data_IF_430717212344
#
_entry.id   IF_430717212344
#
_cell.length_a   1.000
_cell.length_b   1.000
_cell.length_c   1.000
_cell.angle_alpha   90.00
_cell.angle_beta   90.00
_cell.angle_gamma   90.00
#
_symmetry.space_group_name_H-M   'P 1'
#
loop_
_entity.id
_entity.type
_entity.pdbx_description
1 polymer ?
#
# COMPACT_ATOMS: atom_id res chain seq x y z
N UNK A 1 -46.56 32.84 8.32
CA UNK A 1 -47.79 33.61 7.79
C UNK A 1 -47.93 34.28 6.52
N UNK A 2 -48.76 35.58 6.54
CA UNK A 2 -47.98 36.10 5.11
C UNK A 2 -46.51 36.50 5.06
N UNK A 3 -45.91 36.62 3.79
CA UNK A 3 -44.31 36.80 3.61
C UNK A 3 -44.19 38.16 4.21
N UNK A 4 -42.86 38.29 4.70
CA UNK A 4 -42.28 39.32 5.43
C UNK A 4 -41.08 39.92 4.18
N UNK A 5 -41.30 41.49 3.64
CA UNK A 5 -40.50 41.60 2.91
C UNK A 5 -39.97 42.85 3.82
N UNK A 6 -38.42 42.86 2.83
CA UNK A 6 -37.76 44.33 2.72
C UNK A 6 -37.95 45.06 1.61
N UNK A 7 -36.70 45.82 1.15
CA UNK A 7 -36.77 46.83 0.26
C UNK A 7 -34.95 46.91 -0.11
N UNK A 8 -34.66 48.19 -0.78
CA UNK A 8 -33.59 47.97 -1.35
C UNK A 8 -31.85 48.29 -0.98
N UNK A 9 -32.59 48.94 0.51
CA UNK A 9 -32.10 49.72 1.95
C UNK A 9 -31.49 48.32 2.37
N UNK A 10 -30.23 48.55 3.54
CA UNK A 10 -30.17 47.78 4.56
C UNK A 10 -30.90 47.66 5.50
N UNK A 11 -31.69 46.61 5.55
CA UNK A 11 -32.67 46.06 6.51
C UNK A 11 -32.29 45.09 7.92
N UNK A 12 -33.08 45.37 8.98
CA UNK A 12 -33.02 44.60 10.27
C UNK A 12 -34.41 43.73 10.09
N UNK A 13 -34.32 42.52 9.73
CA UNK A 13 -35.86 41.44 9.85
C UNK A 13 -35.85 40.61 10.67
N UNK A 14 -36.75 40.70 11.55
CA UNK A 14 -37.47 39.36 12.26
C UNK A 14 -38.76 38.27 11.99
N UNK A 15 -38.44 37.28 11.70
CA UNK A 15 -39.55 36.56 11.42
C UNK A 15 -40.44 36.42 12.46
N UNK A 16 -40.01 35.81 13.54
CA UNK A 16 -40.73 35.09 14.69
C UNK A 16 -40.86 34.30 14.88
N UNK A 17 -42.27 33.71 16.13
CA UNK A 17 -42.53 32.13 16.32
C UNK A 17 -43.33 31.78 15.00
N UNK A 18 -42.93 30.21 14.32
CA UNK A 18 -43.68 30.14 13.79
C UNK A 18 -43.04 29.52 11.94
N UNK A 19 -43.56 28.93 11.13
CA UNK A 19 -43.29 29.06 10.02
C UNK A 19 -43.36 30.09 9.16
N UNK A 20 -41.91 30.99 8.76
CA UNK A 20 -42.47 32.25 8.16
C UNK A 20 -41.20 32.26 6.74
N UNK A 21 -41.93 33.16 5.95
CA UNK A 21 -40.86 33.53 4.77
C UNK A 21 -40.78 35.11 4.28
N UNK A 22 -39.41 35.08 4.26
CA UNK A 22 -38.54 36.36 4.63
C UNK A 22 -37.84 36.62 3.73
N UNK A 23 -38.12 37.87 2.73
CA UNK A 23 -37.06 38.38 1.54
C UNK A 23 -36.68 39.80 1.79
N UNK A 24 -35.31 39.78 2.12
CA UNK A 24 -34.20 40.95 1.60
C UNK A 24 -34.69 41.40 0.94
N UNK A 25 -34.50 41.25 -0.27
CA UNK A 25 -34.59 42.11 -1.96
C UNK A 25 -32.90 42.48 -2.52
N UNK A 26 -33.03 43.70 -1.57
CA UNK A 26 -31.32 44.70 -1.72
C UNK A 26 -31.02 44.85 -0.73
N UNK A 27 -29.51 45.38 -0.56
CA UNK A 27 -29.03 45.89 0.56
C UNK A 27 -28.56 45.19 1.06
N UNK A 28 -27.43 45.52 2.49
CA UNK A 28 -26.89 44.30 3.26
C UNK A 28 -27.90 43.96 4.55
N UNK A 29 -28.24 42.92 4.70
CA UNK A 29 -29.88 42.76 5.37
C UNK A 29 -29.10 41.96 6.83
N UNK A 30 -29.96 41.97 7.65
CA UNK A 30 -29.69 41.62 8.68
C UNK A 30 -30.81 40.61 9.21
N UNK A 31 -31.31 39.37 8.88
CA UNK A 31 -32.68 38.11 8.51
C UNK A 31 -32.21 37.31 9.89
N UNK A 32 -33.32 36.85 10.90
CA UNK A 32 -33.35 36.21 11.75
C UNK A 32 -34.82 35.48 11.63
N UNK A 33 -34.86 33.85 10.99
CA UNK A 33 -35.64 33.39 11.70
C UNK A 33 -36.53 33.31 12.75
N UNK A 34 -35.93 33.25 13.98
CA UNK A 34 -36.22 32.50 15.51
C UNK A 34 -37.02 31.09 15.49
N UNK A 35 -38.00 30.70 16.39
CA UNK A 35 -38.20 29.43 16.19
C UNK A 35 -39.36 29.12 15.34
N UNK A 36 -39.10 28.27 14.35
CA UNK A 36 -40.09 27.93 13.05
C UNK A 36 -39.20 26.80 11.88
N UNK A 37 -40.21 26.57 10.82
CA UNK A 37 -39.37 25.92 9.88
C UNK A 37 -39.13 27.28 8.66
N UNK A 38 -38.60 28.17 9.05
CA UNK A 38 -38.20 29.56 7.64
C UNK A 38 -37.90 29.16 6.45
N UNK A 39 -38.28 29.82 5.96
CA UNK A 39 -37.77 29.90 4.17
C UNK A 39 -37.04 31.97 4.52
N UNK A 40 -35.56 31.80 4.11
CA UNK A 40 -35.03 33.23 4.39
C UNK A 40 -34.52 33.33 2.89
N UNK A 41 -34.35 34.43 2.19
CA UNK A 41 -33.57 34.89 1.22
C UNK A 41 -33.14 36.34 1.49
N UNK A 42 -31.92 36.64 1.50
CA UNK A 42 -30.89 37.82 1.44
C UNK A 42 -31.09 38.45 -0.10
N UNK A 43 -30.57 38.20 -0.85
CA UNK A 43 -30.91 38.62 -2.36
C UNK A 43 -30.02 39.84 -2.90
N UNK A 44 -29.59 40.71 -3.47
CA UNK A 44 -28.66 41.36 -3.79
C UNK A 44 -27.74 42.41 -2.78
N UNK A 45 -26.62 41.73 -2.36
CA UNK A 45 -25.79 42.56 -1.50
C UNK A 45 -25.12 41.74 -0.15
N UNK A 46 -24.56 42.33 0.56
CA UNK A 46 -23.73 41.17 1.56
C UNK A 46 -24.66 41.10 2.65
N UNK A 47 -24.85 39.87 2.89
CA UNK A 47 -26.44 39.44 4.12
C UNK A 47 -25.80 38.84 5.48
N UNK A 48 -26.94 38.69 6.48
CA UNK A 48 -26.64 37.97 7.45
C UNK A 48 -27.81 37.45 7.31
N UNK A 49 -27.72 36.07 7.79
CA UNK A 49 -29.14 35.59 7.52
C UNK A 49 -28.68 34.23 8.36
N UNK A 50 -30.01 34.26 9.61
CA UNK A 50 -29.58 33.71 10.79
C UNK A 50 -31.64 32.51 11.25
N UNK A 51 -31.22 31.05 10.72
CA UNK A 51 -32.77 30.34 10.88
C UNK A 51 -32.80 30.04 12.26
N UNK A 52 -31.80 29.98 13.39
CA UNK A 52 -32.63 29.64 15.07
C UNK A 52 -33.11 28.16 14.66
N UNK A 53 -33.97 28.41 14.98
CA UNK A 53 -34.83 26.65 15.90
C UNK A 53 -36.07 26.23 14.60
N UNK A 54 -35.20 25.21 13.95
CA UNK A 54 -36.23 24.44 12.92
C UNK A 54 -35.45 23.76 11.50
N UNK A 55 -36.21 23.33 10.89
CA UNK A 55 -36.12 22.93 9.47
C UNK A 55 -36.00 24.17 8.15
N UNK A 56 -34.73 25.14 8.47
CA UNK A 56 -34.64 26.21 7.42
C UNK A 56 -34.59 25.92 6.30
N UNK A 57 -34.48 27.60 5.76
CA UNK A 57 -33.85 27.05 4.51
C UNK A 57 -33.51 28.33 4.28
N UNK A 58 -32.18 28.31 4.07
CA UNK A 58 -31.37 30.21 4.32
C UNK A 58 -30.65 30.25 2.68
N UNK A 59 -31.25 31.12 1.95
CA UNK A 59 -30.71 31.86 0.54
C UNK A 59 -29.88 32.44 0.69
N UNK A 60 -28.21 32.69 0.57
CA UNK A 60 -28.17 34.16 0.56
C UNK A 60 -28.49 35.40 -0.59
N UNK A 61 -28.19 35.10 -1.93
CA UNK A 61 -28.01 35.67 -3.22
C UNK A 61 -26.96 36.30 -3.96
N UNK A 62 -26.66 37.07 -4.27
CA UNK A 62 -25.58 37.91 -4.67
C UNK A 62 -25.05 38.72 -4.22
N UNK A 63 -23.50 38.54 -3.48
CA UNK A 63 -22.38 38.96 -2.23
C UNK A 63 -22.15 38.26 -1.80
N UNK A 64 -21.08 39.13 -0.88
CA UNK A 64 -20.35 38.07 0.38
C UNK A 64 -21.07 37.99 1.65
N UNK A 65 -22.33 36.87 1.90
CA UNK A 65 -23.46 36.48 2.63
C UNK A 65 -22.25 36.02 4.07
N UNK A 66 -22.90 35.62 4.87
CA UNK A 66 -23.06 35.30 5.93
C UNK A 66 -24.19 34.29 6.08
N UNK A 67 -24.23 33.02 6.19
CA UNK A 67 -25.38 32.04 6.93
C UNK A 67 -25.04 31.32 7.98
N UNK A 68 -25.96 31.54 8.80
CA UNK A 68 -26.00 31.09 9.97
C UNK A 68 -26.83 30.11 10.85
N UNK A 69 -26.56 28.25 10.65
CA UNK A 69 -27.37 27.25 11.59
C UNK A 69 -26.71 27.00 12.48
N UNK A 70 -28.41 27.57 13.65
CA UNK A 70 -27.95 27.86 15.25
C UNK A 70 -29.24 27.24 15.77
N UNK A 71 -28.83 25.73 15.80
CA UNK A 71 -30.33 24.88 16.40
C UNK A 71 -30.60 23.84 15.94
N UNK A 72 -31.29 23.15 16.91
CA UNK A 72 -31.70 21.86 16.29
C UNK A 72 -32.88 21.49 15.36
N UNK A 73 -32.57 21.41 14.30
CA UNK A 73 -33.48 20.60 12.71
C UNK A 73 -32.20 20.85 11.15
N UNK A 74 -33.36 20.16 10.46
CA UNK A 74 -32.18 19.89 9.04
C UNK A 74 -32.42 21.26 8.22
N UNK A 75 -31.42 22.03 8.01
CA UNK A 75 -31.35 23.10 7.32
C UNK A 75 -30.84 23.06 5.77
N UNK A 76 -31.51 23.70 5.25
CA UNK A 76 -30.54 24.03 3.76
C UNK A 76 -30.46 24.90 3.74
N UNK A 77 -28.44 25.82 3.47
CA UNK A 77 -28.51 26.56 3.07
C UNK A 77 -27.37 26.89 1.82
N UNK A 78 -27.79 27.63 0.79
CA UNK A 78 -26.82 28.25 -0.23
C UNK A 78 -26.61 29.49 -0.21
N UNK A 79 -25.40 29.87 -0.61
CA UNK A 79 -24.67 31.16 -0.22
C UNK A 79 -25.11 32.15 -1.68
N UNK A 80 -25.11 31.67 -3.01
CA UNK A 80 -24.87 31.71 -3.90
C UNK A 80 -23.99 32.56 -4.70
N UNK A 81 -23.84 33.83 -4.89
CA UNK A 81 -22.94 34.21 -6.04
C UNK A 81 -22.22 35.26 -5.29
N UNK A 82 -20.72 35.36 -4.64
CA UNK A 82 -19.42 35.78 -3.88
C UNK A 82 -19.14 35.22 -3.24
N UNK A 83 -18.20 35.80 -2.51
CA UNK A 83 -17.14 34.52 -1.38
C UNK A 83 -17.92 35.20 0.22
N UNK A 84 -18.58 33.73 0.03
CA UNK A 84 -19.84 33.21 1.22
C UNK A 84 -19.20 32.88 2.68
N UNK A 85 -20.04 32.98 3.60
CA UNK A 85 -19.48 31.89 4.99
C UNK A 85 -20.34 31.35 5.61
N UNK A 86 -21.00 30.16 5.72
CA UNK A 86 -21.25 29.17 6.69
C UNK A 86 -21.10 29.11 7.76
N UNK A 87 -21.87 29.41 8.76
CA UNK A 87 -21.32 28.95 9.84
C UNK A 87 -22.31 27.56 10.72
N UNK A 88 -21.98 27.20 11.18
CA UNK A 88 -22.71 25.32 11.65
C UNK A 88 -22.58 25.53 12.80
N UNK A 89 -23.49 25.69 13.99
CA UNK A 89 -23.24 25.85 15.55
C UNK A 89 -23.69 24.54 16.16
N UNK A 90 -24.59 23.50 15.92
CA UNK A 90 -25.39 22.57 15.67
C UNK A 90 -26.03 21.83 15.07
N UNK A 91 -25.78 20.41 15.45
CA UNK A 91 -26.02 19.08 13.92
C UNK A 91 -27.70 18.38 13.78
N UNK A 92 -28.13 18.91 13.20
CA UNK A 92 -28.51 17.84 12.09
C UNK A 92 -27.99 17.80 10.72
N UNK A 93 -28.31 16.55 9.86
CA UNK A 93 -28.18 17.05 8.66
C UNK A 93 -28.60 17.77 7.26
N UNK A 94 -27.58 18.57 7.65
CA UNK A 94 -28.26 20.16 6.69
C UNK A 94 -27.64 20.16 5.40
N UNK A 95 -28.16 20.14 4.55
CA UNK A 95 -27.46 20.39 2.52
C UNK A 95 -26.61 21.71 2.68
N UNK A 96 -25.90 21.98 2.06
CA UNK A 96 -25.14 23.03 2.41
C UNK A 96 -24.16 23.27 0.77
N UNK A 97 -24.78 24.76 0.69
CA UNK A 97 -23.59 24.95 -1.05
C UNK A 97 -23.02 26.06 -0.47
N UNK A 98 -21.52 26.59 -1.11
CA UNK A 98 -21.26 27.85 -1.02
C UNK A 98 -21.74 28.68 -2.32
N UNK A 99 -21.03 27.78 -3.77
CA UNK A 99 -22.13 29.03 -4.58
C UNK A 99 -20.76 29.61 -5.26
N UNK A 100 -20.60 30.36 -6.29
CA UNK A 100 -19.90 30.85 -7.11
C UNK A 100 -18.96 31.64 -6.21
N UNK A 101 -17.76 31.40 -6.03
CA UNK A 101 -16.75 32.24 -5.33
C UNK A 101 -16.08 31.71 -4.57
N UNK A 102 -15.25 32.58 -3.69
CA UNK A 102 -14.45 31.59 -2.86
C UNK A 102 -15.20 31.34 -1.15
N UNK A 103 -15.85 30.07 -0.92
CA UNK A 103 -16.97 30.35 0.01
C UNK A 103 -15.75 29.73 1.21
N UNK A 104 -16.26 30.00 2.69
CA UNK A 104 -15.85 29.32 3.71
C UNK A 104 -16.76 28.86 4.44
N UNK A 105 -16.69 27.29 5.19
CA UNK A 105 -17.34 26.68 5.94
C UNK A 105 -17.08 26.34 7.27
N UNK A 106 -17.53 27.37 8.45
CA UNK A 106 -16.75 27.70 9.32
C UNK A 106 -17.70 26.42 10.48
N UNK A 107 -17.16 25.45 10.77
CA UNK A 107 -17.90 24.68 11.74
C UNK A 107 -17.54 24.08 13.23
N UNK A 108 -17.97 24.40 14.34
CA UNK A 108 -18.33 24.60 15.43
C UNK A 108 -18.79 24.09 16.35
N UNK A 109 -18.74 22.13 16.20
CA UNK A 109 -19.26 21.06 16.93
C UNK A 109 -19.39 19.91 16.05
N UNK A 110 -20.33 19.02 16.41
CA UNK A 110 -20.48 17.90 15.64
C UNK A 110 -21.52 18.00 14.54
N UNK A 111 -20.85 17.70 12.64
CA UNK A 111 -22.35 18.27 11.86
C UNK A 111 -22.12 16.61 11.02
N UNK A 112 -23.42 16.34 11.07
CA UNK A 112 -23.74 15.37 9.83
C UNK A 112 -24.02 16.21 8.43
N UNK A 113 -23.26 15.27 7.77
CA UNK A 113 -23.37 15.81 6.03
C UNK A 113 -24.08 14.87 5.34
N UNK A 114 -24.61 15.42 4.61
CA UNK A 114 -25.72 14.53 3.74
C UNK A 114 -25.40 14.40 1.77
N UNK A 115 -24.69 15.61 1.68
CA UNK A 115 -23.92 15.78 0.29
C UNK A 115 -23.84 17.09 0.06
N UNK A 116 -22.33 17.53 -0.67
CA UNK A 116 -21.40 18.18 -0.85
C UNK A 116 -22.52 17.94 -2.58
N UNK A 117 -23.15 19.29 -2.97
CA UNK A 117 -23.66 19.15 -4.28
C UNK A 117 -22.64 19.52 -5.80
N UNK A 118 -22.52 19.11 -6.55
CA UNK A 118 -21.86 19.50 -8.10
C UNK A 118 -22.09 20.49 -8.23
N UNK A 119 -21.02 21.60 -7.89
CA UNK A 119 -20.82 22.87 -8.25
C UNK A 119 -19.61 23.47 -7.66
N UNK A 120 -19.22 24.86 -8.00
CA UNK A 120 -17.50 24.90 -7.09
C UNK A 120 -18.18 25.24 -5.43
N UNK A 121 -17.52 24.42 -4.38
CA UNK A 121 -17.98 24.42 -3.01
C UNK A 121 -17.43 25.14 -2.13
N UNK A 122 -17.22 24.45 -1.18
CA UNK A 122 -16.74 25.33 0.04
C UNK A 122 -15.20 25.04 -0.39
N UNK A 123 -14.60 26.39 -0.59
CA UNK A 123 -13.17 26.25 -1.14
C UNK A 123 -12.26 26.43 0.66
N UNK A 124 -13.15 26.74 1.31
CA UNK A 124 -11.79 26.86 2.78
C UNK A 124 -13.15 26.34 3.98
N UNK A 125 -12.37 25.12 4.94
CA UNK A 125 -13.14 24.91 5.89
C UNK A 125 -11.68 25.48 7.22
N UNK A 126 -12.28 25.98 8.14
CA UNK A 126 -11.97 25.96 9.56
C UNK A 126 -13.04 25.54 10.31
N UNK A 127 -12.59 24.15 10.77
CA UNK A 127 -12.88 22.95 11.36
C UNK A 127 -11.97 23.11 13.05
N UNK A 128 -12.64 22.93 13.88
CA UNK A 128 -12.48 21.74 14.97
C UNK A 128 -14.05 20.84 15.01
N UNK A 129 -13.67 19.94 14.46
CA UNK A 129 -15.33 19.17 14.39
C UNK A 129 -14.80 17.49 13.79
N UNK A 130 -16.52 17.04 14.15
CA UNK A 130 -16.05 15.47 13.59
C UNK A 130 -17.20 15.80 12.45
N UNK A 131 -16.99 15.26 11.06
CA UNK A 131 -18.03 15.03 10.27
C UNK A 131 -18.55 13.46 10.24
N UNK A 132 -19.76 12.92 10.17
CA UNK A 132 -20.03 12.06 10.27
C UNK A 132 -20.95 11.74 8.68
N UNK A 133 -20.77 10.66 8.18
CA UNK A 133 -22.06 10.46 7.16
C UNK A 133 -23.30 10.02 7.55
N UNK A 134 -24.16 9.81 7.23
CA UNK A 134 -25.74 9.47 7.37
C UNK A 134 -25.20 7.93 6.84
N UNK A 135 -26.78 6.68 7.66
CA UNK A 135 -26.17 5.36 7.02
C UNK A 135 -27.17 5.12 5.70
N UNK A 136 -25.89 4.41 4.99
CA UNK A 136 -26.34 4.56 3.43
C UNK A 136 -25.39 5.24 2.78
N UNK A 137 -24.73 5.08 1.07
CA UNK A 137 -23.55 5.25 0.18
C UNK A 137 -23.74 6.97 0.00
N UNK A 138 -22.80 7.40 0.47
CA UNK A 138 -22.02 8.48 0.65
C UNK A 138 -21.32 9.09 -0.05
N UNK A 139 -21.15 10.50 -0.48
CA UNK A 139 -20.03 11.25 -1.16
C UNK A 139 -19.52 12.59 -0.30
N UNK A 140 -18.34 12.60 0.40
CA UNK A 140 -17.98 13.70 1.30
C UNK A 140 -16.54 13.92 0.35
N UNK A 141 -16.60 15.40 -0.08
CA UNK A 141 -15.35 15.49 -1.35
C UNK A 141 -14.80 17.06 -0.63
N UNK A 142 -13.51 16.97 -0.08
CA UNK A 142 -12.78 17.99 0.58
C UNK A 142 -11.79 18.49 -0.20
N UNK A 143 -11.47 18.03 -1.03
CA UNK A 143 -10.32 17.69 -2.50
C UNK A 143 -9.96 19.39 -2.62
N UNK A 144 -10.98 20.12 -2.89
CA UNK A 144 -10.41 21.76 -3.38
C UNK A 144 -10.56 23.02 -2.16
N UNK A 145 -10.22 22.11 -0.98
CA UNK A 145 -10.45 23.06 0.20
C UNK A 145 -9.20 23.38 0.60
N UNK A 146 -8.92 24.42 0.21
CA UNK A 146 -7.69 25.46 0.83
C UNK A 146 -7.39 26.12 2.11
N UNK A 147 -6.41 25.48 2.46
CA UNK A 147 -6.32 26.38 3.92
C UNK A 147 -5.95 27.90 4.51
N UNK A 148 -7.22 28.51 5.83
CA UNK A 148 -6.46 29.72 5.85
C UNK A 148 -5.63 29.48 7.53
N UNK A 149 -4.50 29.74 6.90
CA UNK A 149 -3.50 30.15 7.92
C UNK A 149 -3.17 29.73 9.11
N UNK A 150 -4.15 28.97 9.53
CA UNK A 150 -4.12 29.23 11.20
C UNK A 150 -3.90 27.98 12.35
N UNK A 151 -4.35 26.94 11.29
CA UNK A 151 -4.72 25.76 11.61
C UNK A 151 -3.69 24.52 10.95
N UNK A 152 -2.86 23.56 11.75
CA UNK A 152 -2.06 22.62 10.78
C UNK A 152 -2.58 20.87 11.30
N UNK A 153 -4.39 20.84 11.00
CA UNK A 153 -4.94 19.98 11.00
C UNK A 153 -5.75 20.08 9.93
N UNK A 154 -6.06 18.53 8.98
CA UNK A 154 -6.90 18.28 8.34
C UNK A 154 -8.28 17.92 8.87
N UNK A 155 -9.16 17.25 8.05
CA UNK A 155 -10.75 16.69 8.24
C UNK A 155 -10.38 15.30 9.22
N UNK A 156 -11.93 15.53 9.63
CA UNK A 156 -11.89 13.99 11.05
C UNK A 156 -13.48 13.57 9.63
N UNK A 157 -13.32 12.71 9.59
CA UNK A 157 -14.54 12.13 8.74
C UNK A 157 -14.70 10.59 8.89
N UNK A 158 -16.12 10.59 8.87
CA UNK A 158 -16.16 8.73 9.36
C UNK A 158 -17.67 8.48 8.95
N UNK A 159 -17.53 7.75 7.59
CA UNK A 159 -18.60 7.46 6.79
C UNK A 159 -19.97 6.44 7.12
N UNK A 160 -19.80 5.49 8.79
CA UNK A 160 -20.44 4.78 9.40
C UNK A 160 -21.38 3.87 8.59
N UNK A 161 -22.39 3.65 7.83
CA UNK A 161 -22.83 2.47 7.04
C UNK A 161 -22.84 2.88 5.69
N UNK A 162 -23.16 1.92 5.08
CA UNK A 162 -22.83 1.69 2.90
C UNK A 162 -21.65 2.12 2.37
N UNK A 163 -22.02 2.09 1.26
CA UNK A 163 -20.65 2.24 0.25
C UNK A 163 -20.28 3.61 0.07
N UNK A 164 -19.47 3.95 0.96
CA UNK A 164 -18.98 5.70 0.67
C UNK A 164 -17.82 6.03 -0.22
N UNK A 165 -17.99 7.50 -0.40
CA UNK A 165 -16.82 7.94 -1.41
C UNK A 165 -16.01 9.03 -0.39
N UNK A 166 -15.01 9.23 -0.15
CA UNK A 166 -14.46 10.28 1.09
C UNK A 166 -13.30 10.64 0.14
N UNK A 167 -13.36 11.83 0.15
CA UNK A 167 -12.07 12.60 -0.47
C UNK A 167 -11.46 13.63 0.27
N UNK A 168 -10.25 13.52 0.85
CA UNK A 168 -9.17 14.22 2.00
C UNK A 168 -9.35 15.63 0.99
N UNK A 169 -8.25 16.12 1.93
CA UNK A 169 -8.05 17.59 1.65
C UNK A 169 -6.39 17.81 1.10
N UNK A 170 -5.25 19.02 1.58
CA UNK A 170 -4.13 18.69 1.11
C UNK A 170 -3.16 18.74 2.20
N UNK A 171 -3.58 18.36 3.66
CA UNK A 171 -3.37 18.40 4.65
C UNK A 171 -3.84 17.08 5.56
N UNK A 172 -3.04 17.01 6.77
CA UNK A 172 -3.36 16.05 7.91
C UNK A 172 -4.68 15.31 8.18
N UNK A 173 -5.02 14.67 7.09
CA UNK A 173 -6.48 14.12 7.53
C UNK A 173 -6.90 12.61 8.52
N UNK A 174 -7.91 12.46 9.04
CA UNK A 174 -8.53 11.22 9.73
C UNK A 174 -9.56 10.69 8.98
N UNK A 175 -9.77 9.84 8.14
CA UNK A 175 -10.43 9.04 7.28
C UNK A 175 -11.07 8.07 7.50
N UNK A 176 -12.32 7.57 8.00
CA UNK A 176 -13.22 6.00 8.35
C UNK A 176 -13.96 5.86 7.38
N UNK A 177 -13.78 4.81 6.42
CA UNK A 177 -14.59 4.27 5.72
C UNK A 177 -15.95 4.01 6.57
N UNK A 178 -16.15 2.93 7.87
CA UNK A 178 -17.45 2.44 8.30
C UNK A 178 -17.75 0.43 8.19
N UNK A 179 -18.71 0.70 8.27
CA UNK A 179 -19.51 -0.56 7.11
C UNK A 179 -19.88 0.03 5.67
N UNK A 180 -19.10 -1.05 4.93
CA UNK A 180 -18.94 -0.59 3.52
C UNK A 180 -18.71 -1.29 2.59
N UNK A 181 -18.17 -0.94 1.38
CA UNK A 181 -17.02 -1.09 0.21
C UNK A 181 -17.04 0.03 -0.07
N UNK A 182 -16.27 1.13 0.54
CA UNK A 182 -15.68 2.51 0.14
C UNK A 182 -14.32 2.87 -0.30
N UNK A 183 -14.14 3.78 -0.67
CA UNK A 183 -13.50 4.95 -1.38
C UNK A 183 -13.06 6.00 -1.07
N UNK A 184 -11.87 5.53 -0.58
CA UNK A 184 -10.91 6.97 0.56
C UNK A 184 -9.85 7.38 -0.51
N UNK A 185 -10.08 8.53 -0.86
CA UNK A 185 -8.34 9.32 -1.27
C UNK A 185 -8.06 10.46 -0.65
N UNK A 186 -7.30 10.17 0.51
CA UNK A 186 -6.39 10.99 1.60
C UNK A 186 -5.85 12.70 0.91
N UNK A 187 -5.64 12.33 -0.13
CA UNK A 187 -4.88 13.60 -1.08
C UNK A 187 -3.13 13.61 -0.52
N UNK A 188 -2.99 14.48 0.14
CA UNK A 188 -1.28 15.07 0.65
C UNK A 188 -1.33 15.55 2.08
N UNK A 189 -0.52 15.26 2.54
CA UNK A 189 -0.54 15.38 4.16
C UNK A 189 -0.24 13.99 4.91
N UNK A 190 -0.03 13.64 6.01
CA UNK A 190 0.21 12.95 6.77
C UNK A 190 -1.32 12.59 7.26
N UNK A 191 -1.80 11.57 6.64
CA UNK A 191 -3.17 11.20 6.51
C UNK A 191 -3.15 9.22 7.29
N UNK A 192 -4.33 9.88 8.68
CA UNK A 192 -5.11 8.25 8.15
C UNK A 192 -6.35 7.71 8.16
N UNK A 193 -6.01 6.82 7.32
CA UNK A 193 -7.34 5.58 6.42
C UNK A 193 -7.52 5.01 7.40
N UNK A 194 -9.11 4.40 8.01
CA UNK A 194 -9.91 3.19 7.95
C UNK A 194 -10.27 2.45 6.96
N UNK A 195 -10.66 1.65 7.03
CA UNK A 195 -11.53 0.77 5.49
C UNK A 195 -12.75 0.42 6.94
N UNK A 196 -12.32 -0.44 7.35
CA UNK A 196 -13.36 -0.85 8.37
C UNK A 196 -13.59 -2.05 7.85
N UNK A 197 -15.03 -2.64 8.10
CA UNK A 197 -15.97 -3.34 7.39
C UNK A 197 -16.39 -3.45 6.24
N UNK A 198 -15.57 -4.07 5.42
CA UNK A 198 -15.88 -3.81 3.61
C UNK A 198 -15.00 -3.83 2.83
N UNK A 199 -15.34 -4.70 1.65
CA UNK A 199 -14.30 -4.21 0.72
C UNK A 199 -13.69 -3.11 -0.13
N UNK A 200 -12.99 -2.12 0.39
CA UNK A 200 -12.36 -1.26 0.28
C UNK A 200 -11.68 -0.99 -0.53
N UNK A 201 -11.45 0.69 -0.70
CA UNK A 201 -10.51 1.17 -1.81
C UNK A 201 -9.66 2.05 -1.01
N UNK A 202 -8.44 2.34 -0.39
CA UNK A 202 -7.50 3.46 0.24
C UNK A 202 -6.34 4.20 -0.64
N UNK A 203 -6.43 4.86 -0.71
CA UNK A 203 -5.36 5.79 -1.22
C UNK A 203 -5.20 6.92 -0.21
N UNK A 204 -3.65 6.66 0.11
CA UNK A 204 -3.15 7.83 0.82
C UNK A 204 -2.76 8.59 0.19
N UNK A 205 -1.94 8.90 -0.82
CA UNK A 205 -1.51 9.68 -2.07
C UNK A 205 -0.37 10.19 -1.87
N UNK A 206 -0.10 11.43 -0.73
CA UNK A 206 1.25 11.90 -0.77
C UNK A 206 1.68 12.39 0.23
N UNK A 207 3.23 12.27 0.46
CA UNK A 207 3.73 11.98 1.90
C UNK A 207 3.45 10.51 2.81
N UNK A 208 3.84 10.91 4.11
CA UNK A 208 3.95 9.22 4.98
C UNK A 208 2.34 9.51 5.61
N UNK A 209 1.71 8.54 4.98
CA UNK A 209 0.46 7.78 5.38
C UNK A 209 0.44 6.52 6.39
N UNK A 210 -0.44 6.26 7.16
CA UNK A 210 -1.19 5.41 7.65
C UNK A 210 -2.53 4.40 7.18
N UNK A 211 -2.43 3.45 6.59
CA UNK A 211 -3.66 2.90 5.96
C UNK A 211 -4.01 1.15 6.76
N UNK A 212 -5.16 1.49 7.04
CA UNK A 212 -6.12 -0.04 7.61
C UNK A 212 -7.11 -0.05 7.33
N UNK A 213 -7.05 -1.33 6.40
CA UNK A 213 -8.28 -1.49 5.28
C UNK A 213 -9.44 -2.29 6.43
N UNK A 214 -8.92 -3.17 7.20
CA UNK A 214 -9.95 -3.79 8.06
C UNK A 214 -10.25 -5.53 8.15
N UNK A 215 -11.36 -5.46 7.79
CA UNK A 215 -11.96 -6.84 7.45
C UNK A 215 -12.52 -6.96 6.01
N UNK A 216 -12.00 -7.60 5.56
CA UNK A 216 -13.22 -7.96 4.25
C UNK A 216 -11.58 -7.95 2.58
N UNK A 217 -11.82 -8.44 1.69
CA UNK A 217 -10.88 -7.81 0.53
C UNK A 217 -10.63 -6.74 -0.24
N UNK A 218 -9.95 -6.06 0.80
CA UNK A 218 -9.36 -4.14 0.20
C UNK A 218 -8.53 -4.68 -0.67
N UNK A 219 -8.08 -3.24 -1.21
CA UNK A 219 -7.36 -2.65 -2.04
C UNK A 219 -6.77 -1.13 -1.59
N UNK A 220 -5.62 -1.45 -1.41
CA UNK A 220 -4.81 -0.43 -0.61
C UNK A 220 -3.55 -0.39 -1.41
N UNK A 221 -3.74 1.35 -1.58
CA UNK A 221 -2.69 2.19 -2.15
C UNK A 221 -1.58 3.55 -1.21
N UNK A 222 -0.21 3.20 -0.89
CA UNK A 222 0.67 4.07 0.03
C UNK A 222 1.04 5.49 -1.42
N UNK A 223 0.50 4.91 -2.62
CA UNK A 223 1.08 6.14 -3.77
C UNK A 223 2.56 6.41 -3.83
N UNK A 224 2.91 7.95 -2.74
CA UNK A 224 4.13 8.73 -3.11
C UNK A 224 4.43 8.69 -1.72
N UNK A 225 5.38 8.28 -0.74
CA UNK A 225 5.12 8.27 0.61
C UNK A 225 6.80 7.73 1.58
N UNK A 226 6.61 7.58 2.59
CA UNK A 226 6.65 6.34 3.34
C UNK A 226 5.96 5.62 4.15
N UNK A 227 4.97 4.81 3.64
CA UNK A 227 3.89 4.45 4.32
C UNK A 227 3.56 3.20 5.29
N UNK A 228 3.36 3.31 6.10
CA UNK A 228 2.71 2.12 6.85
C UNK A 228 1.17 1.55 6.64
N UNK A 229 1.30 0.37 5.96
CA UNK A 229 0.17 0.15 5.41
C UNK A 229 -0.72 -1.75 5.96
N UNK A 230 -1.64 -2.07 6.36
CA UNK A 230 -1.79 -2.94 7.50
C UNK A 230 -3.49 -3.20 6.56
N UNK A 231 -3.42 -4.95 6.20
CA UNK A 231 -4.45 -5.43 5.01
C UNK A 231 -5.24 -5.92 5.96
N UNK A 232 -5.25 -7.02 6.93
CA UNK A 232 -6.22 -6.85 7.92
C UNK A 232 -6.46 -8.43 8.08
N UNK A 233 -7.96 -8.17 8.09
CA UNK A 233 -8.18 -10.09 7.90
C UNK A 233 -9.23 -9.86 6.31
N UNK A 234 -8.78 -11.43 5.72
CA UNK A 234 -9.45 -11.79 4.35
C UNK A 234 -8.17 -11.69 3.26
N UNK A 235 -8.56 -11.32 2.00
CA UNK A 235 -7.15 -11.78 1.42
C UNK A 235 -7.36 -10.03 0.57
N UNK A 236 -6.69 -9.75 0.61
CA UNK A 236 -6.20 -8.39 0.25
C UNK A 236 -4.91 -7.86 -0.68
N UNK A 237 -5.13 -6.81 -1.22
CA UNK A 237 -3.93 -6.38 -2.18
C UNK A 237 -3.66 -5.15 -2.06
N UNK A 238 -2.15 -5.04 -1.44
CA UNK A 238 -1.80 -3.66 -1.11
C UNK A 238 -0.51 -3.30 -2.45
N UNK A 239 -0.29 -1.82 -2.24
CA UNK A 239 0.64 -1.33 -2.98
C UNK A 239 1.44 -0.39 -2.57
N UNK A 240 2.81 -0.61 -2.05
CA UNK A 240 3.41 0.74 -1.35
C UNK A 240 3.25 1.70 -1.69
N UNK A 241 4.20 2.30 -3.22
CA UNK A 241 4.11 2.84 -4.35
C UNK A 241 5.66 3.06 -3.99
N UNK A 242 5.92 4.54 -4.37
CA UNK A 242 7.17 5.15 -4.25
C UNK A 242 7.48 6.03 -2.72
N UNK A 243 8.33 5.33 -1.98
CA UNK A 243 8.80 5.32 -0.24
C UNK A 243 9.65 4.39 -0.38
N UNK A 244 10.02 4.20 1.55
CA UNK A 244 10.36 3.34 2.06
C UNK A 244 9.13 3.04 3.16
N UNK A 245 8.88 2.27 2.56
CA UNK A 245 7.08 1.53 2.96
C UNK A 245 7.13 0.39 3.63
N UNK A 246 5.92 -0.12 4.43
CA UNK A 246 5.97 -1.24 5.29
C UNK A 246 4.60 -2.01 5.36
N UNK A 247 4.45 -2.94 4.84
CA UNK A 247 3.51 -3.79 4.60
C UNK A 247 3.00 -4.64 4.94
N UNK A 248 1.81 -5.25 5.61
CA UNK A 248 1.56 -6.07 6.41
C UNK A 248 0.11 -6.84 5.90
N UNK A 249 0.28 -7.96 5.31
CA UNK A 249 -0.78 -9.12 4.60
C UNK A 249 -1.85 -9.03 5.95
N UNK A 250 -1.18 -9.70 7.08
CA UNK A 250 -1.98 -10.79 8.42
C UNK A 250 -2.86 -11.93 7.91
N UNK A 251 -3.99 -12.00 7.82
CA UNK A 251 -4.68 -13.37 7.86
C UNK A 251 -5.51 -13.30 6.28
N UNK A 252 -4.88 -14.40 5.52
CA UNK A 252 -5.49 -14.21 3.88
C UNK A 252 -4.90 -14.34 2.89
N UNK A 253 -5.24 -15.13 1.85
CA UNK A 253 -3.44 -14.86 0.67
C UNK A 253 -3.86 -13.72 0.29
N UNK A 254 -2.37 -13.24 0.52
CA UNK A 254 -2.23 -11.25 0.43
C UNK A 254 -1.19 -11.46 -0.98
N UNK A 255 -1.47 -10.12 -1.51
CA UNK A 255 -0.73 -9.56 -2.59
C UNK A 255 -0.30 -8.07 -2.10
N UNK A 256 1.03 -8.37 -1.88
CA UNK A 256 2.03 -7.21 -1.35
C UNK A 256 3.14 -6.80 -2.51
N UNK A 257 3.11 -4.93 -2.91
CA UNK A 257 3.76 -4.72 -3.86
C UNK A 257 4.44 -3.95 -2.77
N UNK A 258 5.98 -4.05 -3.03
CA UNK A 258 6.82 -2.26 -2.33
C UNK A 258 7.05 -1.10 -3.09
N UNK A 259 7.73 -1.56 -4.35
CA UNK A 259 7.66 -0.22 -5.10
C UNK A 259 8.58 -0.09 -5.54
N UNK A 260 9.04 1.49 -5.24
CA UNK A 260 10.53 1.83 -5.69
C UNK A 260 11.11 2.41 -3.67
N UNK A 261 11.83 2.33 -3.49
CA UNK A 261 12.55 2.37 -2.24
C UNK A 261 13.04 1.12 -1.84
N UNK A 262 13.06 1.65 -0.22
CA UNK A 262 13.69 0.19 1.00
C UNK A 262 12.53 0.10 1.78
N UNK A 263 11.64 -1.33 0.87
CA UNK A 263 10.59 -1.65 1.25
C UNK A 263 10.79 -2.71 2.75
N UNK A 264 9.82 -2.95 3.62
CA UNK A 264 9.21 -3.95 4.02
C UNK A 264 8.46 -4.79 3.98
N UNK A 265 7.98 -6.21 3.83
CA UNK A 265 6.86 -6.95 3.29
C UNK A 265 6.68 -7.80 4.32
N UNK A 266 5.56 -8.20 5.03
CA UNK A 266 5.09 -9.15 6.13
C UNK A 266 3.97 -9.78 5.42
N UNK A 267 4.11 -10.90 4.81
CA UNK A 267 2.59 -11.60 4.69
C UNK A 267 2.01 -11.94 6.07
N UNK A 268 2.85 -12.54 6.28
CA UNK A 268 1.91 -13.43 8.03
C UNK A 268 1.38 -14.42 7.58
N UNK A 269 -0.04 -14.85 7.56
CA UNK A 269 -1.04 -16.18 7.49
C UNK A 269 -1.48 -16.00 6.84
N UNK A 270 -1.14 -17.01 5.72
CA UNK A 270 -1.70 -17.17 4.30
C UNK A 270 -0.77 -17.81 2.79
N UNK A 271 -1.29 -17.95 1.99
CA UNK A 271 -0.35 -18.33 0.47
C UNK A 271 -0.02 -16.80 -0.56
N UNK A 272 0.88 -16.25 0.24
CA UNK A 272 1.04 -14.85 -0.07
C UNK A 272 1.73 -14.58 -1.20
N UNK A 273 1.50 -13.68 -1.85
CA UNK A 273 2.61 -12.94 -2.82
C UNK A 273 3.11 -11.78 -2.64
N UNK A 274 4.70 -11.71 -2.36
CA UNK A 274 5.18 -10.36 -1.94
C UNK A 274 6.21 -10.00 -3.61
N UNK A 275 6.36 -9.11 -3.80
CA UNK A 275 7.14 -8.47 -4.89
C UNK A 275 7.64 -7.08 -4.28
N UNK A 276 8.76 -7.15 -3.97
CA UNK A 276 9.58 -5.95 -3.35
C UNK A 276 9.98 -4.73 -4.38
N UNK A 277 10.50 -5.11 -5.21
CA UNK A 277 10.22 -4.16 -6.55
C UNK A 277 11.92 -3.50 -6.47
N UNK A 278 12.07 -2.15 -6.53
CA UNK A 278 13.65 -1.94 -6.48
C UNK A 278 13.91 -0.80 -5.10
N UNK A 279 14.89 -1.40 -4.58
CA UNK A 279 15.55 -1.22 -3.45
C UNK A 279 16.09 -2.31 -2.71
N UNK A 280 16.82 -1.47 -1.58
CA UNK A 280 17.82 -3.23 -0.72
C UNK A 280 16.49 -3.52 0.89
N UNK A 281 15.56 -4.10 -0.15
CA UNK A 281 14.28 -4.56 1.08
C UNK A 281 14.28 -6.25 1.83
N UNK A 282 13.44 -6.18 2.67
CA UNK A 282 12.95 -7.09 3.34
C UNK A 282 12.20 -7.48 3.54
N UNK A 283 11.85 -9.14 2.87
CA UNK A 283 10.42 -10.00 2.77
C UNK A 283 10.84 -10.59 3.95
N UNK A 284 9.24 -11.40 4.21
CA UNK A 284 9.20 -11.99 5.07
C UNK A 284 7.40 -12.75 4.75
N UNK A 285 7.70 -14.29 4.33
CA UNK A 285 6.39 -14.74 4.04
C UNK A 285 5.49 -15.01 5.11
N UNK A 286 5.70 -15.63 5.71
CA UNK A 286 5.21 -15.99 7.19
C UNK A 286 4.75 -17.30 7.28
N UNK A 287 3.38 -17.57 7.30
CA UNK A 287 2.94 -18.96 7.40
C UNK A 287 2.05 -18.92 6.21
N UNK A 288 2.29 -20.58 5.54
CA UNK A 288 1.49 -20.77 4.26
C UNK A 288 2.62 -20.95 3.04
N UNK A 289 1.96 -21.68 1.60
CA UNK A 289 2.79 -22.15 0.64
C UNK A 289 3.16 -20.27 0.05
N UNK A 290 4.39 -19.65 0.16
CA UNK A 290 4.32 -18.46 -0.51
C UNK A 290 4.99 -18.41 -1.58
N UNK A 291 4.69 -17.17 -2.42
CA UNK A 291 5.86 -16.72 -3.37
C UNK A 291 6.22 -15.42 -3.10
N UNK A 292 7.60 -15.16 -2.88
CA UNK A 292 8.10 -14.37 -2.54
C UNK A 292 9.55 -13.46 -3.86
N UNK A 293 9.47 -12.23 -4.40
CA UNK A 293 10.18 -11.83 -4.98
C UNK A 293 11.05 -10.48 -4.43
N UNK A 294 12.68 -10.39 -4.03
CA UNK A 294 13.72 -9.17 -3.65
C UNK A 294 13.43 -8.51 -4.45
N UNK A 295 13.77 -8.82 -6.00
CA UNK A 295 14.13 -7.22 -6.78
C UNK A 295 15.24 -7.27 -7.26
N UNK A 296 15.47 -5.50 -7.97
CA UNK A 296 16.87 -5.27 -7.88
C UNK A 296 17.06 -4.67 -6.52
N UNK A 297 18.81 -5.20 -6.55
CA UNK A 297 19.60 -4.19 -5.63
C UNK A 297 19.83 -5.94 -4.12
N UNK A 298 20.19 -5.16 -3.26
CA UNK A 298 20.85 -6.20 -2.32
C UNK A 298 19.30 -6.69 -1.39
N UNK A 299 19.26 -7.87 -1.12
CA UNK A 299 17.47 -7.97 -0.84
C UNK A 299 17.92 -9.03 0.44
N UNK A 300 16.92 -8.92 1.51
CA UNK A 300 16.71 -10.03 2.52
C UNK A 300 15.31 -10.59 2.28
N UNK A 301 15.47 -11.62 1.67
CA UNK A 301 14.39 -12.76 2.00
C UNK A 301 13.90 -13.86 2.70
N UNK A 302 12.55 -14.16 3.40
CA UNK A 302 12.28 -14.98 4.23
C UNK A 302 10.93 -15.99 2.97
N UNK A 303 10.89 -17.03 2.98
CA UNK A 303 10.15 -18.06 2.94
C UNK A 303 9.29 -17.69 3.91
N UNK A 304 9.60 -19.06 4.95
CA UNK A 304 8.88 -18.89 6.27
C UNK A 304 8.63 -20.17 6.70
N UNK A 305 7.53 -20.48 7.05
CA UNK A 305 6.89 -21.87 7.03
C UNK A 305 5.47 -22.41 6.30
N UNK A 306 6.30 -23.16 5.34
CA UNK A 306 5.45 -23.64 3.94
C UNK A 306 5.82 -24.13 2.96
N UNK A 307 5.63 -24.33 2.06
CA UNK A 307 6.54 -24.93 0.87
C UNK A 307 6.56 -23.77 -0.14
N UNK A 308 8.07 -22.77 -0.12
CA UNK A 308 7.82 -21.32 -0.43
C UNK A 308 8.60 -21.34 -2.07
N UNK A 309 8.37 -20.36 -2.93
CA UNK A 309 9.12 -20.34 -4.13
C UNK A 309 9.84 -19.08 -3.92
N UNK A 310 11.03 -19.05 -3.70
CA UNK A 310 11.93 -17.26 -2.94
C UNK A 310 12.94 -17.28 -4.54
N UNK A 311 12.93 -16.34 -4.60
CA UNK A 311 13.29 -15.39 -5.87
C UNK A 311 14.29 -14.04 -5.57
N UNK A 312 15.25 -14.13 -4.80
CA UNK A 312 16.31 -13.09 -4.89
C UNK A 312 16.75 -11.80 -6.29
N UNK A 313 16.30 -12.39 -6.85
CA UNK A 313 16.37 -11.77 -8.63
C UNK A 313 17.60 -10.90 -8.95
N UNK A 314 17.82 -9.70 -8.64
CA UNK A 314 18.87 -8.80 -8.84
C UNK A 314 19.90 -8.12 -7.75
N UNK A 315 20.58 -8.89 -7.34
CA UNK A 315 21.88 -8.20 -6.16
C UNK A 315 22.52 -9.16 -5.70
N UNK A 316 23.15 -8.76 -4.49
CA UNK A 316 23.57 -9.72 -3.58
C UNK A 316 22.67 -10.30 -2.15
N UNK A 317 21.76 -11.14 -2.44
CA UNK A 317 20.98 -11.47 -1.70
C UNK A 317 21.08 -11.99 -0.88
N UNK A 318 20.13 -12.45 0.61
CA UNK A 318 20.21 -13.21 1.63
C UNK A 318 18.94 -13.56 1.56
N UNK A 319 18.91 -15.05 0.83
CA UNK A 319 17.93 -16.14 0.64
C UNK A 319 17.11 -16.91 1.51
N UNK A 320 16.66 -17.18 2.54
CA UNK A 320 15.56 -18.49 2.86
C UNK A 320 14.70 -18.81 2.62
N UNK A 321 14.50 -19.97 2.91
CA UNK A 321 13.43 -21.24 2.18
C UNK A 321 12.50 -21.02 3.91
N UNK A 322 12.98 -21.94 4.83
CA UNK A 322 12.12 -21.82 6.39
C UNK A 322 12.02 -23.45 6.65
N UNK A 323 10.79 -23.50 7.18
CA UNK A 323 10.43 -24.67 7.17
C UNK A 323 9.78 -25.12 5.68
N UNK A 324 10.08 -26.42 5.55
CA UNK A 324 9.47 -26.02 3.89
C UNK A 324 9.85 -27.37 3.21
N UNK A 325 10.33 -27.19 1.62
CA UNK A 325 10.57 -27.84 0.93
C UNK A 325 10.33 -26.84 -0.06
N UNK A 326 11.71 -25.88 -0.24
CA UNK A 326 11.45 -24.52 -1.13
C UNK A 326 11.84 -24.73 -2.29
N UNK A 327 11.88 -23.89 -3.31
CA UNK A 327 12.38 -23.34 -4.39
C UNK A 327 13.37 -21.86 -3.83
N UNK A 328 14.65 -22.32 -3.88
CA UNK A 328 14.93 -21.07 -4.12
C UNK A 328 16.14 -20.36 -5.12
N UNK A 329 15.97 -19.42 -5.47
CA UNK A 329 16.88 -18.96 -6.79
C UNK A 329 17.52 -17.75 -6.26
N UNK A 330 18.81 -17.36 -6.31
CA UNK A 330 19.27 -16.32 -6.00
C UNK A 330 19.87 -15.46 -7.18
N UNK A 331 19.51 -16.07 -8.40
CA UNK A 331 20.08 -15.44 -9.87
C UNK A 331 20.66 -14.41 -10.52
N UNK A 332 21.70 -13.61 -9.59
CA UNK A 332 22.14 -12.34 -10.48
C UNK A 332 22.99 -11.82 -9.57
N UNK A 333 24.15 -11.94 -9.33
CA UNK A 333 25.21 -11.34 -7.89
C UNK A 333 25.64 -12.20 -7.47
N UNK A 334 26.23 -11.76 -5.89
CA UNK A 334 26.86 -12.97 -5.19
C UNK A 334 25.61 -13.52 -4.15
N UNK A 335 25.16 -14.65 -4.07
CA UNK A 335 24.25 -14.83 -3.42
C UNK A 335 24.30 -15.45 -2.10
N UNK A 336 23.65 -15.55 -0.82
CA UNK A 336 23.41 -16.77 0.14
C UNK A 336 22.13 -17.33 0.40
N UNK A 337 22.18 -18.34 -0.28
CA UNK A 337 20.72 -19.39 -0.10
C UNK A 337 20.84 -20.33 0.90
N UNK A 338 19.78 -19.92 1.92
CA UNK A 338 20.10 -21.15 2.97
C UNK A 338 18.16 -22.10 3.31
N UNK A 339 18.00 -23.25 2.80
CA UNK A 339 16.91 -23.93 2.44
C UNK A 339 16.26 -24.40 3.89
N UNK A 340 17.55 -24.08 4.77
CA UNK A 340 17.17 -24.71 6.57
C UNK A 340 16.45 -25.99 6.66
N UNK A 341 15.01 -26.34 6.61
CA UNK A 341 14.58 -27.86 7.11
C UNK A 341 13.20 -27.75 6.15
N UNK A 342 13.97 -29.06 5.16
CA UNK A 342 13.06 -29.01 3.88
C UNK A 342 13.91 -30.17 3.43
N UNK A 343 13.12 -30.92 2.22
CA UNK A 343 13.92 -31.29 1.26
C UNK A 343 14.11 -30.32 0.02
N UNK A 344 15.22 -29.19 0.33
CA UNK A 344 14.99 -27.93 -0.83
C UNK A 344 15.84 -28.16 -1.98
N UNK A 345 15.34 -27.10 -2.99
CA UNK A 345 15.78 -26.47 -4.02
C UNK A 345 16.37 -25.58 -4.56
N UNK A 346 17.75 -25.62 -4.34
CA UNK A 346 18.31 -24.07 -4.66
C UNK A 346 19.36 -23.80 -6.37
N UNK A 347 19.23 -22.83 -6.34
CA UNK A 347 19.88 -22.35 -7.75
C UNK A 347 20.84 -21.24 -7.33
N UNK A 348 21.72 -21.16 -7.74
CA UNK A 348 22.20 -19.48 -7.22
C UNK A 348 22.47 -18.91 -8.11
N UNK A 349 23.01 -19.02 -9.16
CA UNK A 349 22.56 -18.53 -10.02
C UNK A 349 23.76 -17.99 -10.84
N UNK A 350 23.94 -16.55 -11.41
CA UNK A 350 25.52 -15.81 -12.08
C UNK A 350 25.95 -15.15 -10.69
N UNK A 351 27.23 -15.39 -10.90
CA UNK A 351 28.06 -14.72 -9.62
C UNK A 351 28.95 -15.71 -9.23
N UNK A 352 29.24 -15.22 -7.45
CA UNK A 352 29.43 -16.50 -6.49
C UNK A 352 28.85 -16.62 -5.17
N UNK A 353 28.27 -17.42 -5.53
CA UNK A 353 27.04 -17.89 -4.35
C UNK A 353 27.58 -18.97 -3.37
N UNK A 354 26.53 -18.85 -2.40
CA UNK A 354 26.91 -19.31 -1.15
C UNK A 354 25.35 -20.29 -0.51
N UNK A 355 25.61 -21.66 -0.86
CA UNK A 355 24.38 -22.75 -0.84
C UNK A 355 24.77 -23.41 0.28
N UNK A 356 23.69 -23.62 1.31
CA UNK A 356 23.13 -24.38 2.46
C UNK A 356 22.18 -25.00 1.94
N UNK A 357 21.84 -26.11 2.51
CA UNK A 357 20.47 -26.65 1.53
C UNK A 357 20.39 -26.95 3.69
N UNK A 358 20.76 -27.56 4.18
CA UNK A 358 20.26 -27.72 5.80
C UNK A 358 19.84 -29.07 6.17
N UNK A 359 18.82 -29.23 6.43
CA UNK A 359 17.95 -30.46 7.05
C UNK A 359 17.02 -31.15 5.91
N UNK A 360 18.06 -32.13 5.28
CA UNK A 360 16.44 -32.56 4.64
C UNK A 360 17.86 -33.31 3.59
N UNK A 361 16.99 -33.95 2.14
CA UNK A 361 17.44 -33.87 0.73
C UNK A 361 17.41 -32.75 0.14
N UNK A 362 18.61 -32.19 0.35
CA UNK A 362 18.41 -31.31 -0.62
C UNK A 362 19.30 -31.38 -2.01
N UNK A 363 18.82 -30.26 -3.21
CA UNK A 363 19.18 -30.41 -4.24
C UNK A 363 19.59 -28.84 -5.26
N UNK A 364 21.11 -28.99 -5.09
CA UNK A 364 21.82 -28.01 -5.86
C UNK A 364 21.79 -28.00 -6.94
N UNK A 365 21.29 -27.30 -7.90
CA UNK A 365 21.28 -26.71 -9.48
C UNK A 365 22.20 -25.93 -10.35
N UNK A 366 23.10 -26.42 -11.24
CA UNK A 366 23.70 -25.17 -11.56
C UNK A 366 23.38 -25.43 -13.36
N UNK A 367 23.72 -24.37 -13.62
CA UNK A 367 22.98 -24.10 -15.33
C UNK A 367 24.90 -23.76 -15.97
N UNK A 368 24.26 -23.56 -17.46
CA UNK A 368 25.81 -23.15 -17.90
C UNK A 368 25.82 -21.34 -18.13
N UNK A 369 27.17 -20.97 -17.02
CA UNK A 369 27.47 -19.50 -16.75
C UNK A 369 27.19 -19.31 -15.70
N UNK A 370 26.90 -19.95 -14.71
CA UNK A 370 26.77 -20.02 -13.12
C UNK A 370 28.03 -19.91 -12.43
N UNK A 371 29.12 -20.73 -12.91
CA UNK A 371 29.97 -21.33 -12.25
C UNK A 371 31.25 -20.96 -12.95
N UNK A 372 32.33 -20.24 -12.14
CA UNK A 372 33.73 -20.11 -12.76
C UNK A 372 34.74 -21.20 -12.48
N UNK A 373 35.68 -20.91 -13.40
CA UNK A 373 36.83 -21.92 -13.55
C UNK A 373 37.30 -21.63 -12.59
N UNK A 374 37.93 -20.63 -12.19
CA UNK A 374 38.70 -20.07 -10.72
C UNK A 374 37.94 -20.19 -9.56
N UNK A 375 38.44 -21.40 -9.14
CA UNK A 375 37.91 -22.20 -7.54
C UNK A 375 37.52 -21.14 -6.15
N UNK A 376 38.43 -19.63 -6.77
CA UNK A 376 38.06 -18.08 -5.66
C UNK A 376 36.72 -17.32 -5.94
N UNK A 377 36.55 -17.59 -7.25
CA UNK A 377 35.01 -16.94 -7.37
C UNK A 377 33.69 -17.96 -8.09
N UNK A 378 33.95 -18.82 -8.21
CA UNK A 378 32.73 -20.07 -8.49
C UNK A 378 32.07 -19.93 -6.79
N UNK A 379 31.01 -20.88 -6.94
CA UNK A 379 30.03 -21.14 -6.10
C UNK A 379 30.41 -21.55 -4.72
N UNK A 380 29.97 -22.02 -3.62
CA UNK A 380 30.22 -22.68 -2.63
C UNK A 380 28.71 -23.40 -1.91
N UNK A 381 29.09 -24.81 -2.30
CA UNK A 381 28.06 -25.77 -1.20
C UNK A 381 28.68 -25.62 -0.11
N UNK A 382 28.13 -25.07 0.91
CA UNK A 382 28.38 -24.96 2.47
C UNK A 382 28.24 -26.17 3.51
N UNK A 383 27.52 -27.39 3.11
CA UNK A 383 27.30 -28.23 4.19
C UNK A 383 26.73 -29.52 3.50
N UNK A 384 26.91 -29.97 2.35
CA UNK A 384 26.27 -31.23 2.00
C UNK A 384 27.05 -32.50 2.12
N UNK A 385 25.81 -33.42 2.30
CA UNK A 385 25.36 -34.41 3.17
C UNK A 385 24.76 -35.38 2.41
N UNK A 386 25.85 -36.13 1.13
CA UNK A 386 25.13 -37.36 0.84
C UNK A 386 24.48 -38.60 1.55
N UNK A 387 24.35 -38.46 3.06
CA UNK A 387 23.57 -39.52 3.74
C UNK A 387 22.32 -38.86 3.79
N UNK A 388 22.07 -37.62 3.93
CA UNK A 388 20.65 -37.77 4.07
C UNK A 388 19.81 -37.16 3.30
N UNK A 389 20.51 -36.78 1.45
CA UNK A 389 19.67 -37.02 0.55
C UNK A 389 20.12 -36.39 -0.21
N UNK A 390 20.79 -35.40 -0.29
CA UNK A 390 21.72 -34.19 -0.63
C UNK A 390 22.11 -34.86 -2.13
N UNK A 391 21.60 -33.96 -3.02
CA UNK A 391 22.54 -34.17 -4.65
C UNK A 391 23.23 -32.75 -5.60
N UNK A 392 23.41 -32.61 -5.99
CA UNK A 392 24.75 -32.05 -6.90
C UNK A 392 24.16 -32.43 -8.62
N UNK A 393 23.29 -31.23 -9.52
CA UNK A 393 22.61 -31.35 -10.59
C UNK A 393 23.08 -30.56 -11.37
N UNK A 394 23.87 -31.21 -12.06
CA UNK A 394 24.55 -30.48 -13.76
C UNK A 394 24.14 -31.20 -15.33
N UNK A 395 22.69 -31.81 -15.20
CA UNK A 395 21.97 -32.09 -16.03
C UNK A 395 21.55 -30.96 -16.75
N UNK A 396 21.77 -29.80 -16.59
CA UNK A 396 21.54 -28.39 -17.55
C UNK A 396 22.97 -28.44 -18.03
N UNK A 397 23.41 -28.57 -18.31
CA UNK A 397 25.16 -28.16 -18.81
C UNK A 397 25.79 -29.69 -19.59
N UNK A 398 25.42 -28.89 -20.56
CA UNK A 398 26.16 -29.93 -21.64
C UNK A 398 27.96 -30.12 -21.33
N UNK A 399 28.14 -31.23 -21.24
CA UNK A 399 29.10 -31.82 -20.91
C UNK A 399 30.43 -32.48 -22.06
N UNK A 400 29.92 -32.29 -23.21
CA UNK A 400 30.67 -32.25 -24.44
C UNK A 400 30.34 -31.09 -25.08
N UNK A 401 30.96 -29.94 -25.14
CA UNK A 401 30.81 -29.33 -26.12
C UNK A 401 31.26 -29.20 -27.90
N UNK A 402 32.11 -30.00 -28.03
CA UNK A 402 32.83 -30.56 -29.16
C UNK A 402 32.05 -31.43 -30.02
N UNK A 403 30.89 -31.80 -29.69
CA UNK A 403 29.72 -32.71 -30.13
C UNK A 403 28.39 -32.39 -30.27
N UNK A 404 27.29 -32.67 -30.34
CA UNK A 404 26.08 -31.56 -30.43
C UNK A 404 24.92 -33.04 -29.86
N UNK A 405 24.02 -32.56 -28.57
CA UNK A 405 23.43 -32.87 -28.15
C UNK A 405 24.00 -32.35 -26.45
N UNK A 406 22.68 -33.56 -25.48
CA UNK A 406 23.50 -33.18 -23.73
C UNK A 406 23.94 -34.34 -23.40
N UNK A 407 24.81 -33.98 -23.65
CA UNK A 407 26.52 -35.40 -22.67
C UNK A 407 26.11 -35.38 -21.39
N UNK A 408 26.18 -37.04 -20.70
CA UNK A 408 26.55 -36.62 -18.99
C UNK A 408 27.95 -36.59 -19.31
N UNK A 409 28.07 -36.11 -17.77
CA UNK A 409 29.65 -35.53 -17.23
C UNK A 409 30.33 -36.90 -17.09
N UNK A 410 31.32 -37.56 -17.22
CA UNK A 410 32.33 -38.74 -16.86
C UNK A 410 33.54 -38.12 -15.87
N UNK A 411 33.12 -38.47 -14.78
CA UNK A 411 34.11 -38.79 -13.35
C UNK A 411 35.57 -39.93 -13.64
N UNK A 412 36.09 -38.69 -13.74
CA UNK A 412 37.72 -39.51 -13.94
C UNK A 412 38.92 -38.95 -12.56
N UNK A 413 39.91 -39.50 -12.71
CA UNK A 413 40.81 -39.56 -11.29
C UNK A 413 41.87 -38.69 -11.42
N UNK A 414 41.87 -38.61 -13.00
CA UNK A 414 42.91 -37.59 -13.27
C UNK A 414 41.89 -36.84 -14.68
N UNK A 415 42.87 -35.77 -15.24
CA UNK A 415 42.50 -35.38 -16.04
C UNK A 415 43.33 -36.08 -17.39
N UNK A 416 42.44 -36.55 -18.80
CA UNK A 416 42.84 -37.24 -19.70
C UNK A 416 43.20 -36.84 -21.42
N UNK A 417 42.30 -35.41 -21.76
CA UNK A 417 42.26 -34.68 -22.26
C UNK A 417 41.00 -35.43 -23.04
N UNK A 418 40.00 -36.03 -22.03
CA UNK A 418 38.94 -35.76 -22.95
C UNK A 418 38.04 -34.64 -22.82
N UNK A 419 36.75 -34.26 -23.29
CA UNK A 419 35.68 -33.35 -22.84
C UNK A 419 35.02 -34.50 -22.50
N UNK A 420 34.07 -33.76 -21.50
CA UNK A 420 32.82 -34.31 -20.97
C UNK A 420 33.75 -35.30 -19.00
N UNK A 421 34.93 -34.60 -19.08
CA UNK A 421 35.48 -35.20 -17.76
C UNK A 421 35.70 -34.00 -16.81
N UNK A 422 35.21 -34.83 -15.87
CA UNK A 422 35.20 -34.24 -13.88
C UNK A 422 35.80 -34.71 -13.61
N UNK A 423 37.19 -33.90 -12.81
CA UNK A 423 38.16 -34.08 -12.09
C UNK A 423 37.44 -33.76 -10.56
N UNK A 424 37.46 -34.79 -9.46
CA UNK A 424 37.65 -34.18 -8.43
C UNK A 424 38.68 -33.97 -7.37
N UNK A 425 38.67 -33.33 -6.43
CA UNK A 425 39.98 -33.15 -5.14
C UNK A 425 39.55 -32.79 -4.09
N UNK A 426 40.14 -33.77 -3.31
CA UNK A 426 39.70 -33.14 -1.81
C UNK A 426 40.78 -32.92 -0.92
N UNK A 427 40.88 -31.75 -0.06
CA UNK A 427 41.79 -31.29 0.64
C UNK A 427 41.55 -31.83 1.97
N UNK A 428 42.20 -32.44 2.55
CA UNK A 428 41.74 -32.82 4.07
C UNK A 428 42.52 -31.52 5.27
N UNK A 429 43.06 -31.30 4.76
CA UNK A 429 43.72 -29.91 5.69
C UNK A 429 42.56 -28.42 5.93
N UNK A 430 41.57 -28.30 5.00
CA UNK A 430 40.50 -27.35 5.02
C UNK A 430 39.17 -27.89 4.71
N UNK A 431 39.36 -29.31 4.89
CA UNK A 431 38.14 -30.24 4.19
C UNK A 431 36.63 -29.57 3.32
N UNK A 432 37.81 -30.07 2.45
CA UNK A 432 37.07 -28.97 0.78
C UNK A 432 37.40 -29.80 0.05
N UNK A 433 36.23 -30.31 -0.56
CA UNK A 433 36.39 -31.19 -1.91
C UNK A 433 35.86 -29.71 -3.31
N UNK A 434 36.83 -30.28 -4.37
CA UNK A 434 36.80 -29.39 -5.70
C UNK A 434 36.56 -30.09 -6.93
N UNK A 435 35.23 -29.66 -8.04
CA UNK A 435 35.45 -30.24 -9.05
C UNK A 435 35.52 -29.52 -10.22
N UNK A 436 36.25 -29.79 -10.69
CA UNK A 436 36.61 -29.35 -12.08
C UNK A 436 36.17 -30.00 -13.25
N UNK A 437 35.37 -29.18 -14.38
CA UNK A 437 34.45 -29.37 -15.51
C UNK A 437 35.86 -28.92 -16.70
N UNK A 438 35.96 -30.40 -17.79
CA UNK A 438 36.27 -29.71 -18.79
C UNK A 438 35.84 -30.59 -19.88
N UNK A 439 34.97 -29.54 -20.46
CA UNK A 439 33.55 -29.87 -21.88
C UNK A 439 33.99 -29.52 -22.93
N UNK A 440 35.53 -28.91 -23.26
CA UNK A 440 36.36 -28.97 -24.63
C UNK A 440 37.26 -30.30 -24.56
N UNK A 441 38.26 -30.32 -23.30
CA UNK A 441 38.71 -31.69 -23.58
C UNK A 441 40.44 -30.90 -23.15
N UNK A 442 40.69 -29.06 -23.63
CA UNK A 442 41.53 -28.25 -23.95
C UNK A 442 42.86 -28.42 -22.91
N UNK A 443 42.21 -29.16 -21.49
CA UNK A 443 43.47 -28.88 -20.21
C UNK A 443 43.19 -27.99 -19.53
N UNK A 444 42.53 -26.65 -19.83
CA UNK A 444 42.32 -25.93 -19.03
C UNK A 444 40.31 -26.29 -18.15
N UNK A 445 40.29 -26.17 -17.37
CA UNK A 445 38.51 -26.23 -16.67
C UNK A 445 37.90 -25.60 -16.93
N UNK A 446 36.42 -25.76 -17.43
CA UNK A 446 35.84 -24.22 -18.00
C UNK A 446 35.04 -23.93 -16.98
N UNK A 447 35.04 -24.88 -15.80
CA UNK A 447 34.06 -24.30 -14.55
C UNK A 447 34.70 -25.02 -13.38
N UNK A 448 34.65 -24.54 -11.98
CA UNK A 448 34.16 -25.63 -11.25
C UNK A 448 33.60 -25.50 -10.09
N UNK A 449 33.56 -26.62 -9.29
CA UNK A 449 32.38 -25.77 -7.98
C UNK A 449 32.92 -26.10 -6.91
N UNK A 450 32.83 -25.58 -5.65
CA UNK A 450 33.27 -25.94 -4.26
C UNK A 450 32.47 -25.77 -3.46
N UNK A 451 32.69 -27.46 -2.75
CA UNK A 451 31.78 -27.68 -1.68
C UNK A 451 32.62 -28.64 -0.17
N UNK A 452 32.18 -27.79 0.87
CA UNK A 452 32.77 -28.14 2.36
C UNK A 452 32.44 -29.68 2.34
N UNK A 453 33.36 -30.30 2.62
CA UNK A 453 33.01 -31.74 3.35
C UNK A 453 33.72 -32.75 1.93
N UNK A 454 34.12 -34.16 2.89
CA UNK A 454 34.64 -34.97 1.51
C UNK A 454 33.19 -36.20 0.96
N UNK A 455 33.46 -35.33 -0.52
CA UNK A 455 32.41 -35.69 -0.90
C UNK A 455 32.77 -37.02 -1.78
N UNK A 456 32.29 -38.21 -1.74
CA UNK A 456 33.15 -39.99 -2.07
C UNK A 456 31.99 -40.31 -2.74
N UNK A 457 30.74 -40.56 -3.24
CA UNK A 457 29.96 -41.25 -3.98
C UNK A 457 28.58 -40.47 -3.39
N UNK A 458 27.26 -40.70 -4.62
CA UNK A 458 25.95 -40.88 -4.54
C UNK A 458 25.30 -39.48 -4.22
N UNK A 459 26.31 -38.26 -5.40
CA UNK A 459 26.03 -37.13 -5.34
C UNK A 459 25.59 -36.20 -6.59
N UNK A 460 25.81 -36.96 -7.68
CA UNK A 460 25.74 -36.72 -9.03
C UNK A 460 24.47 -36.79 -9.38
N UNK A 461 23.80 -36.34 -10.33
CA UNK A 461 22.40 -36.20 -11.21
C UNK A 461 22.73 -36.47 -12.42
#
# INVERSE_FOLDING_TARGET
>A
MGAIYGDNDDNLIFGGAGDDKVYGQGGSDEIYGDDGNDYIVGGDGDDYLAGEGGDDTLLGGAGNDILVSCGCGVDKLDGGAGDDVVVLLDGAPSLLRGGDGNDTLLISGFVTLSSFGSGNGFEQISAVGLIYGTGGNNTLDFSAVVPFQTYNFGVYVDGLEGDDRISGTLRDDLLLGGDGNDRINAGAGLDNLLGEDGNDVLHGGGDADIIDGGAGQDALYGDAGNDEIDGGEDNDSIDGGDGSDVLYGWLGDDKLIGGLGNDKLYGEDGNDVLIAGGGADSLDGGVGDDYVVGGEENDTVLGGDGADVVDGAGGADTVKGGLGSDYLYGRAGNDILVGEAGDDFLVGGAGKDSLTGGNGADMFVFYAGDLDANVANTDLVTDFKAAQGDRLDFSNIDADTTVGGDQAFVMVGAFSKGAGEVVRSYDGGINRTVFRFFTDGDGVADFALVVNGNVTSGWLL
#
